data_IF_889583386096
#
_entry.id   IF_889583386096
#
_cell.length_a   1.000
_cell.length_b   1.000
_cell.length_c   1.000
_cell.angle_alpha   90.00
_cell.angle_beta   90.00
_cell.angle_gamma   90.00
#
_symmetry.space_group_name_H-M   'P 1'
#
loop_
_entity.id
_entity.type
_entity.pdbx_description
1 polymer ?
#
# COMPACT_ATOMS: atom_id res chain seq x y z
N UNK A 1 8.16 4.57 1.82
CA UNK A 1 6.88 4.86 1.27
C UNK A 1 6.09 5.22 2.32
N UNK A 2 6.09 6.80 2.79
CA UNK A 2 6.23 7.31 3.92
C UNK A 2 4.64 7.93 4.16
N UNK A 3 3.96 7.66 3.26
CA UNK A 3 2.41 8.81 2.87
C UNK A 3 1.18 8.92 3.23
N UNK A 4 1.15 7.73 4.37
CA UNK A 4 0.10 7.65 5.19
C UNK A 4 0.16 8.02 6.30
N UNK A 5 1.26 8.98 6.86
CA UNK A 5 1.80 8.85 8.01
C UNK A 5 1.46 10.17 9.10
N UNK A 6 1.47 11.38 7.39
CA UNK A 6 1.26 12.52 7.98
C UNK A 6 -0.33 12.73 7.76
N UNK A 7 -0.97 12.72 8.61
CA UNK A 7 -2.47 13.19 9.06
C UNK A 7 -1.99 14.61 10.09
N UNK A 8 -1.60 15.61 8.72
CA UNK A 8 -1.31 17.16 8.94
C UNK A 8 -1.88 17.46 10.09
N UNK A 9 -1.44 17.70 10.79
CA UNK A 9 -1.55 17.89 12.26
C UNK A 9 -2.07 19.36 12.15
N UNK A 10 -2.95 19.77 12.03
CA UNK A 10 -3.65 20.94 11.79
C UNK A 10 -4.65 21.73 10.77
N UNK A 11 -5.73 20.44 10.36
CA UNK A 11 -6.47 20.76 9.96
C UNK A 11 -6.22 21.08 8.14
N UNK A 12 -5.61 21.70 7.71
CA UNK A 12 -5.55 21.54 5.94
C UNK A 12 -5.54 20.00 5.71
N UNK A 13 -6.23 20.54 4.81
CA UNK A 13 -6.75 19.62 3.58
C UNK A 13 -5.49 19.04 2.92
N UNK A 14 -5.06 17.62 2.55
CA UNK A 14 -4.05 17.32 1.09
C UNK A 14 -4.24 18.08 0.32
N UNK A 15 -5.19 18.57 0.28
CA UNK A 15 -6.12 19.59 -0.89
C UNK A 15 -5.64 20.97 -1.26
N UNK A 16 -4.82 21.54 0.15
CA UNK A 16 -4.68 22.85 0.14
C UNK A 16 -2.80 22.55 0.27
N UNK A 17 -2.01 21.05 0.11
CA UNK A 17 -0.71 21.90 -0.30
C UNK A 17 -0.76 21.37 -2.07
N UNK A 18 0.53 22.48 -2.17
CA UNK A 18 0.77 22.90 -3.39
C UNK A 18 1.26 21.61 -4.30
N UNK A 19 1.59 21.12 -3.68
CA UNK A 19 2.72 19.93 -4.15
C UNK A 19 1.13 18.67 -4.77
N UNK A 20 0.04 18.49 -4.12
CA UNK A 20 -0.90 17.97 -4.38
C UNK A 20 -2.05 18.31 -5.03
N UNK A 21 -1.97 19.56 -4.85
CA UNK A 21 -2.99 20.28 -6.11
C UNK A 21 -2.31 20.33 -7.56
N UNK A 22 -0.70 19.67 -7.98
CA UNK A 22 -0.11 19.55 -8.61
C UNK A 22 -0.34 18.29 -9.60
N UNK A 23 -0.81 17.44 -8.61
CA UNK A 23 -0.17 16.21 -9.40
C UNK A 23 -1.70 15.18 -8.59
N UNK A 24 -3.19 15.71 -8.24
CA UNK A 24 -4.66 15.01 -8.38
C UNK A 24 -4.60 13.96 -8.75
N UNK A 25 -4.14 13.71 -10.13
CA UNK A 25 -4.52 12.37 -10.55
C UNK A 25 -3.66 11.28 -9.97
N UNK A 26 -2.03 11.42 -9.09
CA UNK A 26 -1.34 10.56 -8.38
C UNK A 26 -1.99 10.17 -6.91
N UNK A 27 -2.72 11.56 -6.26
CA UNK A 27 -2.96 11.02 -4.97
C UNK A 27 -4.87 10.94 -5.29
N UNK A 28 -5.46 10.33 -5.54
CA UNK A 28 -6.72 10.24 -5.59
C UNK A 28 -7.55 9.95 -3.60
N UNK A 29 -8.28 10.42 -3.78
CA UNK A 29 -8.76 10.38 -2.19
C UNK A 29 -8.97 8.57 -2.23
N UNK A 30 -9.83 7.98 -2.77
CA UNK A 30 -9.73 6.78 -2.85
C UNK A 30 -8.30 5.80 -3.58
N UNK A 31 -7.79 4.84 -3.18
CA UNK A 31 -6.91 4.31 -3.68
C UNK A 31 -7.15 2.88 -4.40
N UNK A 32 -6.77 2.83 -5.57
CA UNK A 32 -7.49 1.38 -6.33
C UNK A 32 -6.96 0.30 -5.82
N UNK A 33 -7.39 -0.88 -5.44
CA UNK A 33 -7.08 -2.21 -4.88
C UNK A 33 -5.96 -2.69 -5.39
N UNK A 34 -6.46 -2.73 -7.03
CA UNK A 34 -5.33 -3.35 -7.92
C UNK A 34 -4.30 -2.53 -8.34
N UNK A 35 -3.00 -3.14 -8.47
CA UNK A 35 -1.92 -1.94 -9.04
C UNK A 35 -2.39 -1.48 -10.28
N UNK A 36 -2.19 -0.42 -10.46
CA UNK A 36 -2.23 0.63 -11.81
C UNK A 36 -1.73 -0.42 -13.12
N UNK A 37 -2.18 -0.29 -14.20
CA UNK A 37 -1.72 -0.83 -15.54
C UNK A 37 -0.28 -0.54 -15.57
N UNK A 38 0.78 -1.83 -16.01
CA UNK A 38 1.99 -1.39 -15.78
C UNK A 38 2.10 -1.58 -17.06
N UNK A 39 3.10 -1.06 -18.02
CA UNK A 39 3.44 -1.29 -19.68
C UNK A 39 4.22 -2.46 -19.74
N UNK A 40 4.67 -3.01 -18.12
CA UNK A 40 6.00 -3.93 -18.44
C UNK A 40 5.43 -5.26 -17.27
N UNK A 41 5.27 -6.52 -17.48
CA UNK A 41 5.21 -7.86 -17.14
C UNK A 41 6.26 -7.42 -15.81
N UNK A 42 5.36 -7.89 -14.47
CA UNK A 42 6.61 -8.25 -13.46
C UNK A 42 6.75 -9.51 -13.44
N UNK A 43 8.27 -10.37 -13.09
CA UNK A 43 8.33 -11.75 -13.29
C UNK A 43 9.14 -11.82 -12.12
N UNK A 44 8.83 -12.45 -11.04
CA UNK A 44 10.01 -12.82 -10.21
C UNK A 44 10.93 -13.90 -10.39
N UNK A 45 12.32 -13.56 -10.62
CA UNK A 45 12.94 -14.73 -11.20
C UNK A 45 14.05 -15.49 -9.82
N UNK A 46 13.77 -16.40 -9.89
CA UNK A 46 14.11 -17.45 -8.68
C UNK A 46 15.59 -17.81 -9.08
N UNK A 47 16.74 -17.62 -8.22
CA UNK A 47 17.76 -18.67 -8.48
C UNK A 47 17.56 -20.04 -8.44
N UNK A 48 18.23 -20.86 -9.17
CA UNK A 48 18.25 -22.23 -9.19
C UNK A 48 18.33 -23.11 -8.16
N UNK A 49 17.41 -23.61 -7.90
CA UNK A 49 17.45 -24.26 -6.99
C UNK A 49 16.57 -23.77 -5.57
N UNK A 50 15.75 -22.83 -5.80
CA UNK A 50 15.21 -22.34 -4.91
C UNK A 50 13.57 -22.91 -4.53
N UNK A 51 13.58 -23.36 -3.31
CA UNK A 51 12.05 -24.17 -2.84
C UNK A 51 11.38 -23.02 -2.48
N UNK A 52 10.55 -23.13 -2.64
CA UNK A 52 9.10 -22.35 -1.65
C UNK A 52 9.37 -22.79 -0.59
N UNK A 53 9.17 -21.09 -0.06
CA UNK A 53 9.38 -20.56 1.78
C UNK A 53 7.66 -21.10 2.60
N UNK A 54 7.58 -22.36 3.52
CA UNK A 54 6.24 -22.00 4.09
C UNK A 54 6.66 -21.94 5.71
N UNK A 55 5.99 -20.71 6.34
CA UNK A 55 6.54 -20.07 7.74
C UNK A 55 5.52 -20.10 8.63
N UNK A 56 5.18 -20.52 9.22
CA UNK A 56 3.57 -20.05 10.28
C UNK A 56 3.67 -18.62 10.43
N UNK A 57 2.57 -18.19 10.37
CA UNK A 57 2.13 -16.93 10.46
C UNK A 57 2.79 -16.32 12.20
N UNK A 58 2.71 -15.18 12.22
CA UNK A 58 3.12 -14.40 14.14
C UNK A 58 1.94 -14.27 14.50
N UNK A 59 1.76 -14.81 16.00
CA UNK A 59 0.34 -14.36 16.47
C UNK A 59 -0.28 -12.93 16.06
N UNK A 60 -1.05 -12.60 15.91
CA UNK A 60 -1.69 -11.82 15.84
C UNK A 60 -3.36 -11.43 17.16
N UNK A 61 -3.50 -10.48 17.22
CA UNK A 61 -4.54 -10.31 18.65
C UNK A 61 -6.02 -10.32 17.39
N UNK A 62 -7.32 -10.58 17.81
CA UNK A 62 -8.46 -10.93 16.97
C UNK A 62 -8.40 -9.38 16.59
N UNK A 63 -8.14 -8.02 16.94
CA UNK A 63 -8.31 -6.76 16.20
C UNK A 63 -7.15 -6.75 15.10
N UNK A 64 -6.31 -7.13 15.27
CA UNK A 64 -5.15 -7.31 13.91
C UNK A 64 -5.94 -7.98 13.06
N UNK A 65 -6.41 -9.39 13.65
CA UNK A 65 -6.93 -10.10 12.55
C UNK A 65 -7.99 -10.00 11.43
N UNK A 66 -8.66 -9.16 12.46
CA UNK A 66 -10.28 -8.32 12.08
C UNK A 66 -9.63 -7.46 10.46
N UNK A 67 -8.73 -6.88 11.30
CA UNK A 67 -8.33 -5.42 9.82
C UNK A 67 -7.55 -6.31 9.19
N UNK A 68 -6.80 -7.28 9.25
CA UNK A 68 -6.09 -7.90 8.16
C UNK A 68 -7.16 -8.60 6.81
N UNK A 69 -7.89 -8.97 7.73
CA UNK A 69 -9.32 -9.73 6.67
C UNK A 69 -9.96 -8.41 5.78
N UNK A 70 -9.63 -7.08 6.34
CA UNK A 70 -10.55 -5.90 5.50
C UNK A 70 -9.43 -5.85 4.58
N UNK A 71 -8.38 -6.14 4.41
CA UNK A 71 -7.14 -5.90 3.16
C UNK A 71 -7.33 -6.90 2.46
N UNK A 72 -7.39 -8.33 2.82
CA UNK A 72 -7.24 -9.45 1.68
C UNK A 72 -8.51 -9.49 1.26
#
# INVERSE_FOLDING_TARGET
>A
MMFASLKLEGGVKMEELPIVCEFLDVFPEEVSDVPPEREVEFNIDLVPGTSPISMAPYRMSASELNELKTQL
#
